data_IF_175423751240
#
_entry.id   IF_175423751240
#
_cell.length_a   1.000
_cell.length_b   1.000
_cell.length_c   1.000
_cell.angle_alpha   90.00
_cell.angle_beta   90.00
_cell.angle_gamma   90.00
#
_symmetry.space_group_name_H-M   'P 1'
#
loop_
_entity.id
_entity.type
_entity.pdbx_description
1 polymer ?
#
# COMPACT_ATOMS: atom_id res chain seq x y z
N UNK A 1 0.07 -19.88 -0.98
CA UNK A 1 -0.69 -19.49 -2.25
C UNK A 1 -1.78 -20.66 -2.61
N UNK A 2 -2.87 -20.38 -3.18
CA UNK A 2 -3.46 -21.24 -3.84
C UNK A 2 -2.97 -22.49 -5.04
N UNK A 3 -3.47 -23.48 -4.95
CA UNK A 3 -3.00 -24.21 -6.17
C UNK A 3 -3.24 -23.88 -7.35
N UNK A 4 -4.74 -22.83 -7.63
CA UNK A 4 -5.42 -22.70 -8.34
C UNK A 4 -4.49 -21.43 -9.33
N UNK A 5 -3.97 -20.11 -8.23
CA UNK A 5 -2.89 -19.58 -8.31
C UNK A 5 -1.52 -19.90 -8.87
N UNK A 6 -1.29 -21.04 -8.33
CA UNK A 6 -0.11 -21.66 -9.23
C UNK A 6 -0.25 -22.14 -10.35
N UNK A 7 -1.14 -22.56 -10.35
CA UNK A 7 -1.52 -22.99 -11.84
C UNK A 7 -1.31 -22.25 -13.21
N UNK A 8 -2.42 -20.84 -12.71
CA UNK A 8 -2.37 -19.94 -13.36
C UNK A 8 -1.06 -19.11 -13.83
N UNK A 9 0.10 -18.92 -12.94
CA UNK A 9 1.02 -18.55 -13.20
C UNK A 9 2.00 -19.25 -13.76
N UNK A 10 2.07 -21.21 -13.42
CA UNK A 10 2.82 -21.70 -14.43
C UNK A 10 2.02 -21.72 -16.13
N UNK A 11 0.96 -21.48 -15.74
CA UNK A 11 0.49 -21.08 -17.74
C UNK A 11 1.06 -20.04 -17.84
N UNK A 12 1.09 -18.84 -17.53
CA UNK A 12 1.75 -17.67 -17.95
C UNK A 12 2.67 -17.53 -17.83
N UNK A 13 3.84 -18.17 -17.58
CA UNK A 13 5.35 -18.67 -16.99
C UNK A 13 5.87 -19.45 -18.61
N UNK A 14 4.92 -20.36 -19.11
CA UNK A 14 4.92 -20.96 -20.15
C UNK A 14 4.53 -20.30 -21.16
N UNK A 15 3.60 -19.63 -21.20
CA UNK A 15 3.11 -18.57 -22.29
C UNK A 15 4.06 -17.47 -22.89
N UNK A 16 4.84 -16.86 -22.03
CA UNK A 16 5.51 -15.74 -21.82
C UNK A 16 7.29 -16.19 -21.87
N UNK A 17 7.63 -17.19 -21.79
CA UNK A 17 9.13 -17.74 -21.24
C UNK A 17 9.52 -16.88 -20.26
N UNK A 18 8.91 -16.45 -19.47
CA UNK A 18 9.64 -15.65 -18.27
C UNK A 18 9.16 -16.64 -17.02
N UNK A 19 10.15 -16.90 -15.27
CA UNK A 19 9.57 -17.66 -14.54
C UNK A 19 8.18 -17.15 -13.62
N UNK A 20 7.92 -17.81 -12.88
CA UNK A 20 6.94 -17.62 -12.20
C UNK A 20 7.18 -16.39 -11.63
N UNK A 21 8.52 -16.60 -10.64
CA UNK A 21 8.75 -15.05 -10.01
C UNK A 21 9.09 -13.91 -10.46
N UNK A 22 8.96 -13.85 -11.60
CA UNK A 22 8.62 -12.37 -12.23
C UNK A 22 7.23 -12.11 -11.73
N UNK A 23 6.44 -12.76 -12.37
CA UNK A 23 4.89 -12.01 -12.17
C UNK A 23 4.87 -12.04 -10.62
N UNK A 24 4.84 -12.95 -9.75
CA UNK A 24 4.55 -13.06 -8.49
C UNK A 24 5.50 -11.34 -8.51
N UNK A 25 6.34 -11.17 -8.52
CA UNK A 25 7.25 -10.02 -8.60
C UNK A 25 6.46 -8.24 -8.78
N UNK A 26 6.06 -8.53 -10.17
CA UNK A 26 5.01 -7.45 -10.76
C UNK A 26 4.22 -7.22 -10.36
N UNK A 27 3.69 -8.69 -9.68
CA UNK A 27 2.18 -8.49 -9.06
C UNK A 27 2.41 -7.76 -7.99
N UNK A 28 3.25 -7.96 -6.66
CA UNK A 28 3.92 -7.32 -5.32
C UNK A 28 3.95 -5.52 -5.68
N UNK A 29 4.91 -5.55 -6.91
CA UNK A 29 4.91 -4.81 -6.86
C UNK A 29 4.00 -3.33 -7.81
N UNK A 30 3.21 -3.62 -8.40
CA UNK A 30 2.38 -3.16 -8.68
C UNK A 30 0.76 -3.09 -7.41
N UNK A 31 0.97 -3.64 -6.34
CA UNK A 31 0.33 -3.34 -5.04
C UNK A 31 0.62 -2.78 -4.12
N UNK A 32 2.09 -3.19 -4.27
CA UNK A 32 3.13 -2.26 -2.67
C UNK A 32 2.08 -1.40 -2.06
N UNK A 33 2.48 -0.02 -3.26
CA UNK A 33 2.50 1.45 -2.64
C UNK A 33 0.54 1.48 -2.22
N UNK A 34 -0.18 0.36 -2.32
CA UNK A 34 -1.64 0.49 -1.98
C UNK A 34 -1.91 -0.22 -0.21
N UNK A 35 -0.86 -1.28 -0.44
CA UNK A 35 -0.69 -1.68 1.03
C UNK A 35 -0.38 -1.04 1.69
N UNK A 36 1.32 -0.39 1.73
CA UNK A 36 1.84 0.82 2.10
C UNK A 36 0.95 1.93 2.57
N UNK A 37 0.22 2.17 2.00
CA UNK A 37 -0.54 3.30 2.00
C UNK A 37 -1.75 3.11 3.46
N UNK A 38 -2.01 1.88 3.07
CA UNK A 38 -3.31 1.03 4.12
C UNK A 38 -2.48 1.11 5.54
N UNK A 39 -1.04 0.76 5.46
CA UNK A 39 -0.48 0.33 6.50
C UNK A 39 -0.19 1.79 7.48
N UNK A 40 0.50 2.47 6.42
CA UNK A 40 0.75 4.22 6.67
C UNK A 40 -0.10 4.41 7.49
N UNK A 41 -1.63 5.14 6.91
CA UNK A 41 -2.70 5.47 7.56
C UNK A 41 -3.53 4.79 9.18
N UNK A 42 -2.92 3.55 9.56
CA UNK A 42 -3.19 3.52 10.64
C UNK A 42 -2.14 3.78 11.66
N UNK A 43 -0.69 3.24 11.37
CA UNK A 43 0.30 3.93 11.55
C UNK A 43 0.82 5.44 12.56
N UNK A 44 0.00 6.39 11.26
CA UNK A 44 -0.03 7.47 11.57
C UNK A 44 -0.74 8.06 12.34
N UNK A 45 -1.88 7.45 12.58
CA UNK A 45 -3.00 8.14 13.63
C UNK A 45 -2.51 7.06 15.15
N UNK A 46 -1.74 6.01 15.12
CA UNK A 46 -1.57 5.51 16.53
C UNK A 46 -0.21 6.46 17.13
N UNK A 47 0.75 6.72 16.04
CA UNK A 47 1.79 7.49 16.20
C UNK A 47 1.41 8.79 16.73
N UNK A 48 0.31 9.24 16.51
CA UNK A 48 -0.05 10.10 16.61
C UNK A 48 -0.82 10.48 18.16
N UNK A 49 -1.58 9.90 18.47
CA UNK A 49 -2.19 9.18 19.82
C UNK A 49 -1.17 9.02 20.49
N UNK A 50 -0.31 8.42 20.82
CA UNK A 50 0.47 7.98 21.62
C UNK A 50 1.83 8.92 21.55
N UNK A 51 1.81 10.74 21.09
CA UNK A 51 2.36 11.58 21.02
C UNK A 51 2.04 12.86 21.88
N UNK A 52 3.01 13.37 22.47
CA UNK A 52 2.43 14.17 23.29
C UNK A 52 1.77 15.65 22.33
N UNK A 53 1.55 15.62 20.87
CA UNK A 53 1.35 16.40 20.26
C UNK A 53 0.15 17.46 19.73
N UNK A 54 -0.44 18.55 19.73
CA UNK A 54 -1.56 19.28 20.07
C UNK A 54 -1.65 19.15 18.75
N UNK A 55 -3.70 18.75 18.49
CA UNK A 55 -3.96 19.37 17.47
C UNK A 55 -4.64 20.78 17.06
N UNK A 56 -4.23 21.36 16.36
CA UNK A 56 -5.54 23.13 15.68
C UNK A 56 -6.58 22.73 15.11
N UNK A 57 -7.40 23.46 15.41
CA UNK A 57 -8.87 23.67 14.83
C UNK A 57 -8.74 24.23 13.54
N UNK A 58 -9.53 23.27 12.61
CA UNK A 58 -9.16 23.59 11.52
C UNK A 58 -9.26 24.96 10.86
N UNK A 59 -10.15 25.84 11.42
CA UNK A 59 -10.94 26.98 11.46
C UNK A 59 -9.78 28.10 11.17
N UNK A 60 -8.84 27.27 12.29
CA UNK A 60 -7.17 28.42 12.10
C UNK A 60 -6.71 28.02 11.24
N UNK A 61 -6.49 26.98 10.88
CA UNK A 61 -5.12 26.58 9.94
C UNK A 61 -5.86 26.90 8.18
N UNK A 62 -7.18 26.83 8.14
CA UNK A 62 -8.15 27.93 7.08
C UNK A 62 -8.06 29.27 7.17
N UNK A 63 -7.45 30.25 8.37
CA UNK A 63 -7.67 30.93 8.25
C UNK A 63 -6.18 31.84 8.09
N UNK A 64 -4.80 30.83 8.34
CA UNK A 64 -3.55 30.92 7.98
C UNK A 64 -3.29 30.85 6.52
N UNK A 65 -4.40 29.93 6.25
CA UNK A 65 -3.81 29.52 4.91
C UNK A 65 -4.70 30.35 3.08
N UNK A 66 -5.68 31.67 3.74
CA UNK A 66 -6.60 32.08 3.24
C UNK A 66 -7.37 31.16 2.50
N UNK A 67 -7.67 29.93 2.96
CA UNK A 67 -8.76 28.56 2.28
C UNK A 67 -10.10 28.84 2.44
#
# INVERSE_FOLDING_TARGET
>A
MSEELQKRLDALAARTGRTRSFYVKEAIELHLNELEQRFWADEVVVRYESSDRKTRPWAEVKAELDL
#
